data_IF_056191969161
#
_entry.id   IF_056191969161
#
_cell.length_a   1.000
_cell.length_b   1.000
_cell.length_c   1.000
_cell.angle_alpha   90.00
_cell.angle_beta   90.00
_cell.angle_gamma   90.00
#
_symmetry.space_group_name_H-M   'P 1'
#
loop_
_entity.id
_entity.type
_entity.pdbx_description
1 polymer ?
#
# COMPACT_ATOMS: atom_id res chain seq x y z
N UNK A 1 -29.43 -0.21 -2.33
CA UNK A 1 -29.09 1.23 -1.63
C UNK A 1 -29.77 0.69 -0.24
N UNK A 2 -29.27 0.64 0.64
CA UNK A 2 -29.77 0.77 2.06
C UNK A 2 -29.17 2.30 2.60
N UNK A 3 -30.38 2.82 3.70
CA UNK A 3 -30.47 3.82 4.60
C UNK A 3 -30.61 3.72 5.78
N UNK A 4 -29.45 4.16 6.86
CA UNK A 4 -29.61 3.87 8.16
C UNK A 4 -30.88 5.03 8.65
N UNK A 5 -31.42 4.49 8.99
CA UNK A 5 -32.42 5.10 10.32
C UNK A 5 -31.91 5.57 11.93
N UNK A 6 -30.60 5.40 12.07
CA UNK A 6 -30.27 5.47 13.56
C UNK A 6 -28.59 5.16 12.95
N UNK A 7 -27.71 5.97 13.88
CA UNK A 7 -26.33 5.98 13.67
C UNK A 7 -25.73 4.65 13.26
N UNK A 8 -25.28 3.73 12.15
CA UNK A 8 -24.62 2.60 11.60
C UNK A 8 -23.77 1.75 13.17
N UNK A 9 -22.88 2.51 13.68
CA UNK A 9 -22.41 2.16 14.70
C UNK A 9 -23.18 2.12 16.45
N UNK A 10 -23.74 2.99 16.47
CA UNK A 10 -24.05 2.85 17.73
C UNK A 10 -25.15 1.84 17.64
N UNK A 11 -26.01 1.51 17.19
CA UNK A 11 -26.69 0.55 16.49
C UNK A 11 -26.16 -0.85 16.49
N UNK A 12 -25.10 -0.88 15.63
CA UNK A 12 -24.13 -2.13 15.76
C UNK A 12 -23.48 -2.37 17.33
N UNK A 13 -23.28 -1.49 17.71
CA UNK A 13 -22.63 -1.82 19.43
C UNK A 13 -23.57 -2.26 20.43
N UNK A 14 -25.19 -1.42 20.12
CA UNK A 14 -26.04 -1.74 20.87
C UNK A 14 -26.88 -3.50 20.58
N UNK A 15 -26.83 -3.46 19.46
CA UNK A 15 -27.30 -4.74 18.75
C UNK A 15 -28.71 -4.87 18.45
N UNK A 16 -28.89 -3.34 17.68
CA UNK A 16 -30.06 -3.54 17.29
C UNK A 16 -30.04 -2.14 16.09
N UNK A 17 -29.72 -2.53 14.86
CA UNK A 17 -29.54 -1.52 13.93
C UNK A 17 -30.93 -1.53 13.00
N UNK A 18 -31.26 -0.23 13.03
CA UNK A 18 -32.13 -0.06 11.85
C UNK A 18 -32.00 0.68 10.77
N UNK A 19 -32.39 0.21 9.62
CA UNK A 19 -32.60 0.83 8.29
C UNK A 19 -33.66 0.21 7.56
N UNK A 20 -33.34 1.10 6.04
CA UNK A 20 -34.44 1.11 5.20
C UNK A 20 -33.98 0.51 4.01
N UNK A 21 -34.24 -0.56 3.09
CA UNK A 21 -33.67 -1.09 2.00
C UNK A 21 -34.64 -0.69 0.94
N UNK A 22 -33.87 -0.33 -0.12
CA UNK A 22 -34.22 0.75 -1.41
C UNK A 22 -33.82 -0.21 -2.44
N UNK A 23 -34.33 -1.85 -2.47
CA UNK A 23 -33.63 -3.07 -3.26
C UNK A 23 -34.73 -3.41 -4.29
N UNK A 24 -34.78 -4.07 -5.45
CA UNK A 24 -35.63 -4.86 -6.12
C UNK A 24 -36.55 -5.58 -5.74
N UNK A 25 -35.97 -6.43 -4.84
CA UNK A 25 -36.98 -7.39 -4.09
C UNK A 25 -37.06 -7.12 -2.78
N UNK A 26 -36.35 -6.27 -1.70
CA UNK A 26 -36.49 -6.42 -0.41
C UNK A 26 -36.21 -4.58 -0.27
N UNK A 27 -37.84 -4.24 -0.31
CA UNK A 27 -37.83 -2.66 0.18
C UNK A 27 -38.61 -2.22 1.70
N UNK A 28 -38.08 -1.19 2.46
CA UNK A 28 -38.71 -0.96 3.32
C UNK A 28 -38.10 -0.76 4.58
N UNK A 29 -38.23 -1.01 5.76
CA UNK A 29 -37.99 -0.67 6.71
C UNK A 29 -37.42 -2.07 7.72
N UNK A 30 -36.42 -2.08 8.21
CA UNK A 30 -36.04 -3.82 8.34
C UNK A 30 -34.82 -3.47 9.53
N UNK A 31 -34.83 -4.35 10.30
CA UNK A 31 -33.94 -3.96 12.04
C UNK A 31 -32.84 -5.39 11.92
N UNK A 32 -31.71 -5.61 11.99
CA UNK A 32 -30.84 -6.30 12.40
C UNK A 32 -30.69 -6.43 14.19
N UNK A 33 -31.11 -7.40 14.70
CA UNK A 33 -31.13 -7.69 15.94
C UNK A 33 -30.54 -8.37 16.29
N UNK A 34 -29.35 -8.61 17.06
CA UNK A 34 -28.13 -9.31 17.84
C UNK A 34 -28.96 -10.41 18.92
N UNK A 35 -28.72 -11.48 18.38
CA UNK A 35 -28.87 -12.75 19.13
C UNK A 35 -28.39 -12.93 20.71
N UNK A 36 -29.08 -13.26 21.60
CA UNK A 36 -28.25 -13.76 22.65
C UNK A 36 -27.84 -15.06 22.74
N UNK A 37 -26.95 -15.19 22.75
CA UNK A 37 -25.75 -16.78 22.49
C UNK A 37 -26.76 -17.56 23.24
N UNK A 38 -27.08 -18.68 23.27
CA UNK A 38 -27.46 -19.96 24.19
C UNK A 38 -26.68 -21.00 23.79
N UNK A 39 -25.47 -21.49 24.65
CA UNK A 39 -24.37 -22.31 24.26
C UNK A 39 -23.05 -22.22 24.05
N UNK A 40 -22.24 -23.16 24.20
CA UNK A 40 -21.17 -23.28 23.66
C UNK A 40 -20.50 -22.18 22.96
N UNK A 41 -19.37 -20.61 23.12
CA UNK A 41 -18.99 -19.50 22.42
C UNK A 41 -18.03 -20.53 20.87
N UNK A 42 -18.59 -20.53 20.43
CA UNK A 42 -17.94 -20.44 18.86
C UNK A 42 -17.06 -19.36 18.23
N UNK A 43 -17.13 -18.42 18.77
CA UNK A 43 -16.88 -16.23 18.91
C UNK A 43 -18.01 -16.23 17.45
N UNK A 44 -18.77 -16.92 16.78
CA UNK A 44 -19.34 -16.02 15.87
C UNK A 44 -21.04 -15.55 16.66
N UNK A 45 -21.29 -14.13 16.28
CA UNK A 45 -22.41 -13.73 16.58
C UNK A 45 -23.50 -13.94 15.60
N UNK A 46 -24.57 -13.98 16.03
CA UNK A 46 -25.70 -14.48 14.82
C UNK A 46 -26.49 -12.98 15.51
N UNK A 47 -27.36 -12.85 14.08
CA UNK A 47 -27.99 -11.55 13.97
C UNK A 47 -29.48 -11.84 13.17
N UNK A 48 -30.24 -12.20 13.57
CA UNK A 48 -31.60 -11.98 13.15
C UNK A 48 -32.38 -10.45 12.09
N UNK A 49 -32.41 -10.42 10.99
CA UNK A 49 -33.12 -9.63 10.23
C UNK A 49 -34.81 -9.75 10.02
N UNK A 50 -35.25 -8.52 10.60
CA UNK A 50 -36.21 -8.77 10.46
C UNK A 50 -37.35 -7.47 10.16
N UNK A 51 -37.83 -7.43 9.49
CA UNK A 51 -38.84 -6.75 8.46
C UNK A 51 -40.03 -5.94 9.50
N UNK A 52 -39.31 -4.49 9.94
CA UNK A 52 -40.54 -3.76 10.17
C UNK A 52 -41.88 -3.75 9.23
N UNK A 53 -43.25 -3.96 10.27
CA UNK A 53 -44.73 -3.63 9.46
C UNK A 53 -44.78 -1.86 9.08
N UNK A 54 -45.09 -1.75 7.75
CA UNK A 54 -45.01 -0.81 6.34
C UNK A 54 -45.54 -1.48 5.23
N UNK A 55 -45.99 -0.23 4.24
CA UNK A 55 -46.41 -0.71 2.74
C UNK A 55 -45.98 -1.87 2.11
N UNK A 56 -44.77 -2.47 2.76
CA UNK A 56 -44.06 -3.46 2.09
C UNK A 56 -44.17 -4.88 2.47
N UNK A 57 -44.45 -5.06 4.09
CA UNK A 57 -44.84 -5.91 4.61
C UNK A 57 -45.82 -6.42 4.04
N UNK A 58 -45.68 -7.88 4.02
CA UNK A 58 -46.44 -9.34 3.66
C UNK A 58 -47.07 -9.74 4.81
N UNK A 59 -48.11 -10.23 5.16
CA UNK A 59 -48.72 -10.85 6.18
C UNK A 59 -49.02 -12.14 5.25
N UNK A 60 -48.16 -12.94 6.33
CA UNK A 60 -48.65 -14.73 6.32
C UNK A 60 -47.14 -14.99 5.99
N UNK A 61 -46.76 -16.28 4.90
CA UNK A 61 -45.74 -16.85 4.65
C UNK A 61 -44.74 -16.15 4.20
N UNK A 62 -43.54 -15.84 5.50
CA UNK A 62 -42.17 -15.11 5.04
C UNK A 62 -41.46 -15.87 3.62
N UNK A 63 -41.52 -17.13 3.60
CA UNK A 63 -40.86 -17.69 2.49
C UNK A 63 -41.72 -17.72 0.77
N UNK A 64 -42.70 -17.31 1.38
CA UNK A 64 -43.40 -17.14 -0.53
C UNK A 64 -42.30 -16.26 -1.25
N UNK A 65 -42.14 -15.45 -0.93
CA UNK A 65 -40.71 -14.32 -1.60
C UNK A 65 -39.71 -15.41 -2.47
N UNK A 66 -39.47 -16.55 -1.98
CA UNK A 66 -38.22 -17.25 -2.42
C UNK A 66 -38.97 -18.19 -3.41
N UNK A 67 -40.01 -18.24 -3.47
CA UNK A 67 -41.00 -19.07 -4.39
C UNK A 67 -41.62 -18.32 -5.72
N UNK A 68 -41.60 -16.87 -5.15
CA UNK A 68 -42.30 -16.42 -6.48
C UNK A 68 -41.50 -15.37 -6.94
N UNK A 69 -40.38 -15.42 -6.03
CA UNK A 69 -38.94 -14.96 -7.06
C UNK A 69 -37.74 -15.40 -6.82
N UNK A 70 -37.43 -16.54 -7.23
CA UNK A 70 -36.16 -17.32 -6.81
C UNK A 70 -34.61 -16.91 -7.47
N UNK A 71 -35.39 -15.88 -8.35
CA UNK A 71 -33.55 -15.89 -9.44
C UNK A 71 -33.07 -14.97 -8.42
N UNK A 72 -31.77 -14.62 -8.54
CA UNK A 72 -30.90 -13.71 -7.92
C UNK A 72 -30.95 -12.20 -8.84
N UNK A 73 -31.56 -11.03 -8.34
CA UNK A 73 -31.61 -9.84 -8.50
C UNK A 73 -30.45 -9.43 -9.54
N UNK A 74 -29.55 -9.87 -9.28
CA UNK A 74 -27.77 -9.52 -9.86
C UNK A 74 -27.31 -10.33 -11.23
N UNK A 75 -27.58 -11.39 -10.79
CA UNK A 75 -26.79 -12.73 -11.64
C UNK A 75 -28.02 -13.23 -12.85
N UNK A 76 -29.61 -13.41 -12.25
CA UNK A 76 -30.86 -13.83 -13.00
C UNK A 76 -30.37 -15.40 -12.75
N UNK A 77 -29.54 -16.01 -11.88
CA UNK A 77 -29.62 -17.32 -11.50
C UNK A 77 -30.20 -17.88 -10.37
N UNK A 78 -30.80 -19.19 -9.99
CA UNK A 78 -31.35 -19.87 -8.93
C UNK A 78 -30.42 -19.93 -7.95
N UNK A 79 -30.88 -20.51 -6.47
CA UNK A 79 -29.91 -21.03 -5.22
C UNK A 79 -28.50 -22.06 -5.83
N UNK A 80 -29.64 -22.69 -6.56
CA UNK A 80 -28.94 -23.94 -7.11
C UNK A 80 -27.94 -23.74 -8.11
N UNK A 81 -27.97 -23.56 -8.93
CA UNK A 81 -27.02 -22.71 -9.83
C UNK A 81 -26.04 -22.12 -9.41
N UNK A 82 -26.41 -20.97 -8.62
CA UNK A 82 -25.07 -20.20 -7.72
C UNK A 82 -24.32 -21.56 -6.95
N UNK A 83 -24.92 -22.20 -6.30
CA UNK A 83 -23.65 -23.30 -5.29
C UNK A 83 -23.58 -23.96 -6.13
N UNK A 84 -24.15 -24.61 -7.56
CA UNK A 84 -22.91 -25.46 -8.06
C UNK A 84 -22.06 -24.68 -8.67
N UNK A 85 -21.42 -23.34 -8.81
CA UNK A 85 -20.76 -22.90 -8.97
C UNK A 85 -20.40 -22.06 -7.97
N UNK A 86 -19.37 -22.42 -7.18
CA UNK A 86 -18.97 -21.96 -6.44
C UNK A 86 -17.58 -21.23 -6.32
N UNK A 87 -16.75 -20.89 -7.70
CA UNK A 87 -16.38 -19.99 -7.99
C UNK A 87 -16.84 -18.25 -8.41
N UNK A 88 -18.30 -18.61 -8.30
CA UNK A 88 -19.35 -17.34 -8.45
C UNK A 88 -19.81 -17.18 -7.13
N UNK A 89 -18.84 -16.61 -6.14
CA UNK A 89 -19.12 -15.94 -4.35
C UNK A 89 -19.66 -14.70 -5.00
N UNK A 90 -20.58 -14.13 -4.81
CA UNK A 90 -20.89 -12.78 -5.28
C UNK A 90 -20.79 -11.97 -3.43
N UNK A 91 -20.03 -11.29 -3.77
CA UNK A 91 -19.67 -10.25 -3.00
C UNK A 91 -19.91 -8.75 -2.89
N UNK A 92 -20.58 -7.72 -2.25
CA UNK A 92 -21.23 -6.54 -2.69
C UNK A 92 -19.44 -5.76 -3.65
N UNK A 93 -18.88 -6.34 -3.41
CA UNK A 93 -18.12 -5.85 -4.60
C UNK A 93 -17.82 -6.53 -5.48
N UNK A 94 -17.74 -7.60 -5.79
CA UNK A 94 -18.25 -8.45 -7.29
C UNK A 94 -19.34 -8.22 -8.16
N UNK A 95 -20.54 -7.35 -6.87
CA UNK A 95 -21.56 -6.60 -8.07
C UNK A 95 -21.78 -5.87 -8.91
N UNK A 96 -20.30 -4.79 -8.39
CA UNK A 96 -20.01 -4.05 -9.55
C UNK A 96 -19.19 -4.56 -10.69
N UNK A 97 -18.38 -5.55 -10.16
CA UNK A 97 -17.41 -5.67 -10.81
C UNK A 97 -18.03 -6.90 -12.58
N UNK A 98 -19.68 -7.52 -11.65
CA UNK A 98 -20.05 -8.42 -12.54
C UNK A 98 -20.83 -7.44 -13.96
N UNK A 99 -21.11 -6.47 -13.49
CA UNK A 99 -21.88 -5.29 -14.45
C UNK A 99 -21.29 -5.18 -15.79
N UNK A 100 -19.82 -5.30 -15.48
CA UNK A 100 -18.45 -4.72 -16.47
C UNK A 100 -18.06 -6.07 -17.04
N UNK A 101 -18.31 -6.95 -17.04
CA UNK A 101 -17.35 -8.10 -16.81
C UNK A 101 -18.64 -9.27 -18.20
N UNK A 102 -19.68 -8.58 -18.31
CA UNK A 102 -20.55 -9.50 -19.10
C UNK A 102 -20.38 -8.87 -21.02
N UNK A 103 -19.69 -8.29 -21.00
CA UNK A 103 -19.52 -7.64 -22.27
C UNK A 103 -18.51 -8.15 -23.09
N UNK A 104 -17.33 -8.79 -22.45
CA UNK A 104 -16.02 -9.27 -23.38
C UNK A 104 -15.26 -10.68 -23.16
N UNK A 105 -15.82 -11.46 -22.93
CA UNK A 105 -15.15 -12.72 -22.79
C UNK A 105 -14.91 -13.70 -23.75
N UNK A 106 -13.57 -12.92 -24.58
CA UNK A 106 -13.04 -14.18 -25.89
C UNK A 106 -11.83 -13.82 -26.37
N UNK A 107 -11.21 -12.53 -25.82
CA UNK A 107 -9.74 -12.59 -25.79
C UNK A 107 -8.62 -13.10 -24.48
N UNK A 108 -8.28 -14.14 -24.35
CA UNK A 108 -6.94 -13.98 -23.13
C UNK A 108 -5.46 -13.39 -23.66
N UNK A 109 -5.87 -12.80 -23.47
CA UNK A 109 -4.14 -11.26 -23.27
C UNK A 109 -3.18 -12.59 -23.09
N UNK A 110 -1.82 -12.70 -23.48
CA UNK A 110 -0.64 -12.82 -23.05
C UNK A 110 -0.42 -11.97 -21.70
N UNK A 111 0.31 -12.81 -20.69
CA UNK A 111 0.41 -11.99 -19.31
C UNK A 111 2.11 -11.48 -19.72
N UNK A 112 1.63 -9.86 -19.20
CA UNK A 112 3.57 -9.28 -19.49
C UNK A 112 4.48 -9.89 -18.55
N UNK A 113 5.62 -9.57 -19.29
CA UNK A 113 6.85 -10.18 -18.66
C UNK A 113 7.60 -9.38 -17.23
N UNK A 114 7.14 -7.87 -17.61
CA UNK A 114 7.52 -7.02 -16.92
C UNK A 114 6.72 -6.15 -17.06
N UNK A 115 6.17 -5.71 -15.47
CA UNK A 115 5.47 -4.49 -15.23
C UNK A 115 6.36 -3.55 -14.39
N UNK A 116 7.03 -2.25 -15.04
CA UNK A 116 6.78 -1.09 -14.32
C UNK A 116 6.09 -0.77 -13.03
N UNK A 117 6.11 -0.11 -11.81
CA UNK A 117 5.12 0.21 -10.84
C UNK A 117 5.12 1.39 -11.13
N UNK A 118 3.53 1.56 -10.87
CA UNK A 118 2.43 2.97 -11.45
C UNK A 118 3.30 3.90 -10.11
N UNK A 119 3.61 5.10 -10.01
CA UNK A 119 4.42 6.25 -9.36
C UNK A 119 3.36 6.71 -9.11
N UNK A 120 3.37 7.49 -7.65
CA UNK A 120 2.80 8.61 -6.92
C UNK A 120 3.26 9.63 -6.98
N UNK A 121 2.57 10.67 -7.29
CA UNK A 121 3.00 12.50 -6.93
C UNK A 121 2.82 13.07 -5.32
N UNK A 122 4.22 13.53 -5.28
CA UNK A 122 4.20 14.06 -3.93
C UNK A 122 3.14 15.73 -3.82
N UNK A 123 2.18 15.27 -2.91
CA UNK A 123 1.30 16.72 -2.71
C UNK A 123 1.85 17.08 -1.23
N UNK A 124 1.23 18.47 -0.92
CA UNK A 124 1.37 18.89 0.88
C UNK A 124 -0.29 18.14 1.57
N UNK A 125 -1.35 18.33 1.15
CA UNK A 125 -2.85 17.96 1.24
C UNK A 125 -3.27 17.01 0.64
N UNK A 126 -3.99 16.01 1.15
CA UNK A 126 -4.95 15.16 1.07
C UNK A 126 -5.58 15.47 0.01
N UNK A 127 -6.43 15.09 -1.27
CA UNK A 127 -7.90 15.36 -1.78
C UNK A 127 -8.92 15.33 -1.01
N UNK A 128 -9.65 15.76 -0.89
CA UNK A 128 -10.93 15.16 -0.49
C UNK A 128 -12.09 14.59 -1.90
N UNK A 129 -13.38 14.46 -1.12
CA UNK A 129 -14.26 14.44 -2.15
C UNK A 129 -14.19 12.25 -2.77
N UNK A 130 -15.60 12.48 -3.17
CA UNK A 130 -15.91 10.59 -3.35
C UNK A 130 -14.85 9.81 -4.50
N UNK A 131 -14.15 10.73 -5.31
CA UNK A 131 -13.19 10.47 -6.58
C UNK A 131 -12.05 9.43 -6.17
N UNK A 132 -11.87 9.80 -4.90
CA UNK A 132 -10.27 9.71 -4.32
C UNK A 132 -10.71 7.93 -2.97
N UNK A 133 -10.11 7.22 -3.58
CA UNK A 133 -9.57 6.87 -2.16
C UNK A 133 -8.23 6.68 -1.64
N UNK A 134 -8.67 6.40 -0.26
CA UNK A 134 -7.29 6.50 0.48
C UNK A 134 -6.48 5.14 1.06
N UNK A 135 -5.47 4.95 1.12
CA UNK A 135 -4.57 3.73 1.80
C UNK A 135 -4.13 4.48 2.72
N UNK A 136 -3.33 3.99 3.69
CA UNK A 136 -1.81 4.06 4.81
C UNK A 136 -1.05 3.48 3.61
N UNK A 137 0.58 4.51 3.93
CA UNK A 137 1.45 4.85 3.33
C UNK A 137 2.10 4.10 3.87
N UNK A 138 2.57 2.59 3.44
CA UNK A 138 3.46 1.95 4.03
C UNK A 138 4.76 1.64 3.85
N UNK A 139 5.87 1.66 4.77
CA UNK A 139 7.37 1.86 4.76
C UNK A 139 8.18 0.39 4.51
N UNK A 140 8.33 0.05 3.37
CA UNK A 140 9.06 -1.35 3.32
C UNK A 140 9.24 -0.78 1.49
N UNK A 141 9.88 -1.89 0.44
CA UNK A 141 10.63 -2.00 -0.56
C UNK A 141 9.21 -2.94 -1.76
N UNK A 142 8.76 -1.43 -2.51
CA UNK A 142 8.12 -2.20 -3.87
C UNK A 142 8.11 -3.02 -4.35
N UNK A 143 7.11 -3.69 -4.60
CA UNK A 143 7.20 -5.72 -5.22
C UNK A 143 6.07 -6.03 -6.22
N UNK A 144 6.36 -6.19 -7.08
CA UNK A 144 5.66 -6.73 -8.25
C UNK A 144 5.58 -8.35 -7.81
N UNK A 145 4.57 -8.76 -7.66
CA UNK A 145 4.44 -10.57 -7.58
C UNK A 145 4.06 -10.54 -9.19
N UNK A 146 4.42 -11.63 -8.86
CA UNK A 146 3.91 -12.51 -11.21
C UNK A 146 4.12 -13.79 -10.55
N UNK A 147 2.47 -14.34 -10.80
CA UNK A 147 2.01 -15.74 -10.69
C UNK A 147 2.16 -16.46 -12.08
N UNK A 148 2.43 -17.45 -12.56
CA UNK A 148 2.44 -18.07 -13.59
C UNK A 148 2.37 -19.78 -13.30
N UNK A 149 1.52 -20.22 -13.95
CA UNK A 149 1.16 -22.06 -12.99
C UNK A 149 1.62 -22.49 -11.78
N UNK A 150 1.29 -21.76 -10.76
CA UNK A 150 2.35 -22.08 -9.28
C UNK A 150 3.65 -21.42 -9.03
N UNK A 151 3.99 -21.00 -10.78
CA UNK A 151 5.45 -20.34 -10.14
C UNK A 151 5.50 -18.64 -9.61
N UNK A 152 6.43 -18.53 -8.57
CA UNK A 152 6.12 -16.73 -8.17
C UNK A 152 7.29 -16.30 -8.20
N UNK A 153 7.47 -14.93 -9.05
CA UNK A 153 8.42 -14.22 -8.98
C UNK A 153 8.60 -13.08 -8.40
N UNK A 154 9.03 -12.43 -7.53
CA UNK A 154 8.92 -11.10 -6.74
C UNK A 154 9.75 -10.14 -6.93
N UNK A 155 9.94 -9.33 -8.27
CA UNK A 155 10.58 -8.21 -8.61
C UNK A 155 10.78 -6.97 -8.01
N UNK A 156 11.54 -6.25 -7.68
CA UNK A 156 11.76 -5.29 -6.84
C UNK A 156 11.56 -3.95 -7.82
N UNK A 157 11.24 -2.80 -7.21
CA UNK A 157 10.46 -1.81 -8.37
C UNK A 157 11.13 -1.32 -9.70
N UNK A 158 12.91 -2.16 -9.47
CA UNK A 158 13.86 -2.34 -10.75
C UNK A 158 13.86 -3.28 -11.68
N UNK A 159 13.38 -3.84 -11.16
CA UNK A 159 12.80 -5.20 -11.94
C UNK A 159 14.33 -6.74 -11.52
N UNK A 160 14.57 -6.38 -10.14
CA UNK A 160 15.41 -6.86 -9.69
C UNK A 160 14.69 -8.18 -9.15
N UNK A 161 15.08 -9.50 -9.32
CA UNK A 161 14.35 -11.12 -8.36
C UNK A 161 14.91 -10.88 -7.25
N UNK A 162 13.79 -10.73 -6.37
CA UNK A 162 14.00 -10.66 -5.15
C UNK A 162 13.71 -11.99 -4.50
N UNK A 163 13.10 -13.47 -5.10
CA UNK A 163 12.02 -13.96 -4.71
C UNK A 163 12.54 -14.98 -3.78
N UNK A 164 14.48 -15.28 -3.85
CA UNK A 164 14.34 -16.06 -2.73
C UNK A 164 14.64 -15.41 -1.66
N UNK A 165 15.01 -13.69 -1.59
CA UNK A 165 14.76 -12.95 -0.39
C UNK A 165 13.25 -12.73 0.03
N UNK A 166 12.09 -13.00 -0.41
CA UNK A 166 10.96 -13.58 0.34
C UNK A 166 10.24 -14.60 0.19
N UNK A 167 10.83 -15.58 0.16
CA UNK A 167 10.49 -17.18 -0.20
C UNK A 167 9.27 -17.42 0.45
N UNK A 168 9.04 -17.35 2.12
CA UNK A 168 7.89 -17.42 2.75
C UNK A 168 6.74 -16.44 1.98
N UNK A 169 6.97 -15.28 1.07
CA UNK A 169 5.85 -14.76 0.96
C UNK A 169 5.33 -15.23 -0.44
N UNK A 170 5.84 -15.45 -1.46
CA UNK A 170 5.53 -16.84 -2.56
C UNK A 170 5.56 -17.73 -2.20
N UNK A 171 5.80 -18.29 -1.35
CA UNK A 171 5.14 -19.84 -0.86
C UNK A 171 3.95 -19.32 -0.61
N UNK A 172 3.35 -18.46 0.04
CA UNK A 172 2.01 -18.27 0.05
C UNK A 172 1.29 -17.87 -0.84
N UNK A 173 1.91 -16.57 -1.81
CA UNK A 173 1.36 -16.68 -2.98
C UNK A 173 1.08 -17.10 -4.42
N UNK A 174 2.36 -18.79 -4.32
CA UNK A 174 1.75 -20.17 -5.07
C UNK A 174 0.32 -20.81 -4.34
N UNK A 175 0.13 -20.59 -3.01
CA UNK A 175 -1.46 -21.11 -2.97
C UNK A 175 -2.16 -20.48 -3.13
N UNK A 176 -2.12 -19.17 -4.36
CA UNK A 176 -3.75 -18.22 -4.68
C UNK A 176 -4.52 -19.11 -5.04
N UNK A 177 -4.38 -20.52 -5.45
CA UNK A 177 -5.04 -20.77 -6.75
C UNK A 177 -5.47 -20.15 -8.19
N UNK A 178 -5.08 -19.28 -8.41
CA UNK A 178 -5.02 -18.32 -9.55
C UNK A 178 -4.04 -18.89 -11.04
N UNK A 179 -4.42 -19.39 -11.84
CA UNK A 179 -3.17 -19.56 -12.50
C UNK A 179 -2.14 -18.80 -13.31
N UNK A 180 -2.64 -17.27 -13.47
CA UNK A 180 -2.07 -16.35 -13.72
C UNK A 180 -2.11 -15.00 -13.13
N UNK A 181 -1.45 -14.29 -11.87
CA UNK A 181 -1.97 -13.47 -11.30
C UNK A 181 -0.34 -12.56 -11.51
N UNK A 182 -0.56 -10.77 -11.71
CA UNK A 182 0.14 -9.74 -11.57
C UNK A 182 -0.45 -9.05 -10.52
N UNK A 183 0.40 -8.58 -8.93
CA UNK A 183 0.17 -8.39 -8.10
C UNK A 183 1.09 -6.82 -7.82
N UNK A 184 0.26 -5.96 -7.53
CA UNK A 184 1.29 -5.00 -6.64
C UNK A 184 1.40 -4.29 -5.54
N UNK A 185 2.46 -4.39 -4.71
CA UNK A 185 2.32 -4.42 -3.32
C UNK A 185 3.54 -3.48 -2.79
N UNK A 186 3.82 -3.67 -1.31
CA UNK A 186 4.95 -3.52 -0.46
C UNK A 186 5.28 -4.40 0.44
N UNK A 187 6.47 -5.25 0.74
CA UNK A 187 6.96 -6.30 1.26
C UNK A 187 7.26 -4.97 2.51
N UNK A 188 6.74 -5.52 3.98
CA UNK A 188 6.89 -4.51 5.37
C UNK A 188 7.42 -5.69 6.52
N UNK A 189 8.09 -5.20 7.19
CA UNK A 189 7.64 -5.55 8.85
C UNK A 189 7.27 -5.21 9.29
N UNK A 190 6.10 -5.54 10.22
CA UNK A 190 5.08 -4.49 10.53
C UNK A 190 5.58 -4.40 12.37
N UNK A 191 5.33 -3.78 12.84
CA UNK A 191 6.38 -3.82 14.59
C UNK A 191 4.98 -4.02 15.40
N UNK A 192 5.22 -4.38 16.76
CA UNK A 192 3.35 -4.77 17.31
C UNK A 192 2.59 -3.22 17.69
N UNK A 193 3.33 -2.10 17.24
CA UNK A 193 2.34 -0.98 17.62
C UNK A 193 1.45 -0.91 16.08
N UNK A 194 1.30 -1.73 15.37
CA UNK A 194 0.76 -2.16 13.85
C UNK A 194 1.62 -1.10 12.84
N UNK A 195 2.35 -0.22 12.85
CA UNK A 195 3.15 0.66 11.79
C UNK A 195 4.34 -0.32 11.27
N UNK A 196 4.33 0.08 10.04
CA UNK A 196 5.77 -1.10 9.75
C UNK A 196 6.68 0.15 9.59
N UNK A 197 7.89 -0.84 9.60
CA UNK A 197 9.63 -0.17 10.07
C UNK A 197 10.52 -0.68 9.43
N UNK A 198 10.83 -0.06 7.72
CA UNK A 198 11.76 0.17 7.15
C UNK A 198 13.55 -0.63 8.00
N UNK A 199 13.50 0.33 8.72
CA UNK A 199 14.87 -0.10 9.58
C UNK A 199 14.53 -2.11 9.94
N UNK A 200 13.41 -1.97 10.79
CA UNK A 200 13.57 -3.90 10.91
C UNK A 200 13.63 -4.31 10.09
N UNK A 201 12.49 -4.17 8.41
CA UNK A 201 12.69 -4.82 7.15
C UNK A 201 14.09 -4.96 6.95
N UNK A 202 14.87 -4.23 7.30
CA UNK A 202 16.19 -3.85 6.33
C UNK A 202 17.50 -4.76 7.42
N UNK A 203 16.85 -5.00 9.03
CA UNK A 203 17.97 -5.76 9.56
C UNK A 203 17.13 -6.98 9.62
N UNK A 204 16.02 -7.44 9.19
CA UNK A 204 15.53 -8.80 9.43
C UNK A 204 16.15 -9.77 8.19
N UNK A 205 16.10 -9.00 6.62
CA UNK A 205 16.92 -9.25 5.50
C UNK A 205 17.96 -9.43 5.78
N UNK A 206 18.99 -8.34 6.69
CA UNK A 206 20.09 -8.51 6.43
C UNK A 206 20.34 -9.42 7.11
N UNK A 207 19.99 -10.21 8.08
CA UNK A 207 20.43 -11.21 9.16
C UNK A 207 19.62 -12.53 8.20
N UNK A 208 19.31 -12.60 7.15
CA UNK A 208 18.35 -13.85 6.68
C UNK A 208 16.99 -13.97 7.65
N UNK A 209 16.38 -13.27 8.07
CA UNK A 209 15.46 -13.45 9.17
C UNK A 209 14.44 -13.01 7.66
N UNK A 210 12.68 -13.95 8.07
CA UNK A 210 12.31 -14.27 6.77
C UNK A 210 10.60 -14.12 7.88
N UNK A 211 10.40 -14.39 8.92
CA UNK A 211 9.65 -14.79 9.73
C UNK A 211 8.62 -13.91 9.77
N UNK A 212 8.99 -12.44 10.09
CA UNK A 212 8.27 -11.27 10.41
C UNK A 212 7.57 -10.67 8.75
N UNK A 213 8.16 -11.18 7.54
CA UNK A 213 8.06 -10.46 6.67
C UNK A 213 5.95 -10.40 6.13
N UNK A 214 5.52 -9.53 5.69
CA UNK A 214 4.55 -9.41 5.23
C UNK A 214 4.41 -8.96 3.69
N UNK A 215 3.43 -9.19 2.88
CA UNK A 215 3.38 -8.22 1.86
C UNK A 215 1.83 -7.50 1.54
N UNK A 216 1.82 -6.66 1.38
CA UNK A 216 0.76 -5.69 1.78
C UNK A 216 -0.06 -5.14 -0.25
N UNK A 217 -0.98 -5.94 -0.21
CA UNK A 217 -1.13 -5.97 -1.74
C UNK A 217 -2.17 -4.92 -2.11
N UNK A 218 -2.19 -3.91 -2.47
CA UNK A 218 -3.04 -2.76 -2.94
C UNK A 218 -3.15 -2.44 -4.36
N UNK A 219 -3.10 -3.49 -5.38
CA UNK A 219 -3.58 -3.23 -6.98
C UNK A 219 -3.31 -5.01 -7.52
N UNK A 220 -4.08 -5.34 -8.70
CA UNK A 220 -4.22 -6.26 -9.19
C UNK A 220 -4.48 -5.91 -10.55
N UNK A 221 -3.04 -6.10 -11.50
CA UNK A 221 -3.07 -5.58 -12.69
C UNK A 221 -3.16 -6.72 -13.98
N UNK A 222 -3.10 -7.98 -13.62
CA UNK A 222 -3.36 -8.84 -14.30
C UNK A 222 -3.97 -10.32 -13.78
N UNK A 223 -5.25 -10.98 -13.93
CA UNK A 223 -5.87 -12.19 -13.83
C UNK A 223 -6.33 -13.14 -14.61
N UNK A 224 -5.83 -14.53 -14.61
CA UNK A 224 -6.26 -15.49 -14.97
C UNK A 224 -6.51 -15.09 -16.86
N UNK A 225 -5.42 -14.88 -17.69
CA UNK A 225 -5.47 -14.35 -18.93
C UNK A 225 -6.49 -12.76 -19.14
N UNK A 226 -6.13 -12.01 -18.26
CA UNK A 226 -7.34 -10.73 -18.50
C UNK A 226 -6.00 -9.64 -17.93
N UNK A 227 -5.98 -8.57 -19.09
CA UNK A 227 -5.07 -7.35 -18.45
C UNK A 227 -6.09 -6.47 -17.78
N UNK A 228 -5.82 -6.60 -16.79
CA UNK A 228 -6.45 -5.21 -15.92
C UNK A 228 -6.21 -3.70 -16.12
N UNK A 229 -4.60 -3.16 -16.06
CA UNK A 229 -4.17 -2.19 -16.38
C UNK A 229 -5.54 -1.35 -16.91
N UNK A 230 -5.64 -1.53 -17.79
CA UNK A 230 -7.21 -0.61 -18.24
C UNK A 230 -8.70 -0.32 -17.59
N UNK A 231 -8.79 -1.54 -16.60
CA UNK A 231 -9.43 -1.37 -15.53
C UNK A 231 -9.87 -0.16 -14.29
N UNK A 232 -10.68 0.05 -14.33
CA UNK A 232 -10.54 1.46 -13.10
C UNK A 232 -9.88 0.69 -11.89
N UNK A 233 -9.46 1.38 -10.96
CA UNK A 233 -9.04 0.90 -9.93
C UNK A 233 -9.76 0.13 -8.93
N UNK A 234 -11.12 0.91 -8.52
CA UNK A 234 -12.04 0.64 -7.48
C UNK A 234 -12.31 -1.02 -7.85
N UNK A 235 -12.57 -1.11 -9.20
CA UNK A 235 -12.81 -2.79 -9.92
C UNK A 235 -11.68 -3.35 -9.45
N UNK A 236 -10.37 -3.19 -9.76
CA UNK A 236 -9.20 -4.22 -9.40
C UNK A 236 -8.90 -4.26 -8.32
N UNK A 237 -9.22 -3.39 -7.26
CA UNK A 237 -9.32 -3.59 -5.88
C UNK A 237 -10.38 -4.71 -5.59
N UNK A 238 -11.58 -4.10 -5.69
CA UNK A 238 -12.53 -5.33 -5.64
C UNK A 238 -12.01 -6.86 -5.60
N UNK A 239 -12.01 -6.93 -7.32
CA UNK A 239 -11.03 -8.17 -7.35
C UNK A 239 -9.74 -8.75 -6.91
N UNK A 240 -9.11 -7.54 -6.24
CA UNK A 240 -7.76 -8.13 -5.48
C UNK A 240 -8.40 -8.51 -3.99
N UNK A 241 -9.61 -7.71 -3.71
CA UNK A 241 -9.84 -8.35 -2.06
C UNK A 241 -10.68 -9.70 -2.18
N UNK A 242 -11.70 -10.41 -3.45
CA UNK A 242 -11.88 -11.06 -3.56
C UNK A 242 -11.05 -12.44 -3.43
N UNK A 243 -9.79 -12.39 -4.39
CA UNK A 243 -8.68 -13.32 -4.24
C UNK A 243 -7.90 -13.34 -3.29
N UNK A 244 -8.21 -12.55 -1.93
CA UNK A 244 -7.63 -12.50 -0.77
C UNK A 244 -8.12 -12.77 -0.12
N UNK A 245 -9.88 -12.73 0.15
CA UNK A 245 -10.60 -13.44 0.84
C UNK A 245 -10.70 -14.23 2.04
N UNK A 246 -10.50 -15.63 1.22
CA UNK A 246 -10.27 -16.73 1.98
C UNK A 246 -9.22 -17.47 2.35
N UNK A 247 -8.39 -16.75 3.08
CA UNK A 247 -7.02 -17.23 3.68
C UNK A 247 -6.67 -17.05 5.20
N UNK A 248 -6.23 -18.77 5.10
CA UNK A 248 -6.49 -18.85 6.95
C UNK A 248 -5.22 -17.55 7.18
N UNK A 249 -5.81 -17.37 8.54
CA UNK A 249 -5.09 -16.22 9.41
C UNK A 249 -3.84 -17.11 10.26
N UNK A 250 -2.95 -16.74 10.38
CA UNK A 250 -2.11 -15.37 10.35
C UNK A 250 -1.85 -15.59 8.89
N UNK A 251 -2.37 -14.36 7.81
CA UNK A 251 -1.66 -14.11 6.36
C UNK A 251 -0.56 -12.83 6.25
N UNK A 252 0.63 -14.30 5.67
CA UNK A 252 1.96 -12.57 5.03
C UNK A 252 1.38 -11.79 3.88
N UNK A 253 0.47 -12.68 3.44
CA UNK A 253 -0.34 -11.76 2.02
C UNK A 253 -1.65 -10.85 2.28
N UNK A 254 -1.78 -9.87 2.34
CA UNK A 254 -2.71 -8.92 2.83
C UNK A 254 -3.55 -7.88 1.94
N UNK A 255 -4.44 -7.53 2.09
CA UNK A 255 -5.08 -6.78 1.18
C UNK A 255 -5.23 -4.96 1.99
N UNK A 256 -4.75 -4.61 0.92
CA UNK A 256 -4.80 -2.88 1.49
C UNK A 256 -6.25 -2.32 2.00
N UNK A 257 -6.95 -2.37 2.18
CA UNK A 257 -8.37 -1.31 2.88
C UNK A 257 -8.19 0.03 2.55
N UNK A 258 -9.22 0.21 2.02
CA UNK A 258 -8.73 2.01 1.73
C UNK A 258 -10.29 2.71 2.48
N UNK A 259 -10.32 4.23 2.55
CA UNK A 259 -11.33 4.87 2.85
C UNK A 259 -11.70 5.69 1.96
N UNK A 260 -12.99 6.17 1.30
CA UNK A 260 -13.55 6.79 0.44
C UNK A 260 -14.00 8.17 0.92
N UNK A 261 -12.97 8.93 -0.10
CA UNK A 261 -13.93 10.63 -0.08
C UNK A 261 -13.15 11.32 1.08
N UNK A 262 -12.84 10.93 2.32
CA UNK A 262 -12.38 11.25 3.62
C UNK A 262 -11.12 11.43 3.82
N UNK A 263 -9.98 12.34 2.71
CA UNK A 263 -8.68 12.44 2.87
C UNK A 263 -8.26 13.36 3.63
N UNK A 264 -8.48 14.37 3.71
CA UNK A 264 -7.73 15.14 4.88
C UNK A 264 -8.43 14.54 6.64
N UNK A 265 -9.29 14.13 7.13
CA UNK A 265 -9.17 13.69 8.27
C UNK A 265 -8.59 12.15 8.71
N UNK A 266 -8.05 11.27 6.86
CA UNK A 266 -7.76 9.85 6.84
C UNK A 266 -6.66 10.41 7.52
N UNK A 267 -5.44 11.24 6.59
CA UNK A 267 -4.03 11.94 6.93
C UNK A 267 -3.86 12.36 8.48
N UNK A 268 -4.82 12.49 8.72
CA UNK A 268 -4.97 13.45 10.18
C UNK A 268 -4.68 12.22 11.20
N UNK A 269 -5.26 11.07 10.98
CA UNK A 269 -5.44 9.69 11.95
C UNK A 269 -3.79 9.13 11.75
N UNK A 270 -4.09 9.09 10.42
CA UNK A 270 -2.61 8.00 9.91
C UNK A 270 -1.32 8.72 10.76
N UNK A 271 -1.43 10.30 10.74
CA UNK A 271 0.26 11.09 11.42
C UNK A 271 -0.31 11.11 13.03
N UNK A 272 -1.55 11.07 13.36
CA UNK A 272 -1.52 10.67 14.88
C UNK A 272 -1.25 9.49 15.80
N UNK A 273 -1.03 8.33 14.58
CA UNK A 273 -0.78 6.90 14.59
C UNK A 273 1.11 6.82 14.57
N UNK A 274 1.49 8.03 13.60
CA UNK A 274 3.07 7.81 13.79
C UNK A 274 3.20 7.21 12.74
N UNK A 275 2.47 7.19 11.61
CA UNK A 275 2.40 5.90 10.41
C UNK A 275 3.14 7.47 9.46
N UNK A 276 3.93 6.47 8.01
CA UNK A 276 4.69 7.40 7.54
C UNK A 276 3.55 8.53 6.59
N UNK A 277 2.46 8.32 6.30
CA UNK A 277 1.40 8.95 5.84
C UNK A 277 0.75 8.25 4.76
N UNK A 278 -0.12 8.64 3.84
CA UNK A 278 -1.30 8.17 2.95
C UNK A 278 -0.84 8.19 1.24
N UNK A 279 -1.49 7.14 0.76
CA UNK A 279 -1.27 7.16 -0.41
C UNK A 279 -3.00 7.69 -1.03
N UNK A 280 -3.33 8.28 -1.72
CA UNK A 280 -4.95 8.85 -2.61
C UNK A 280 -4.11 8.38 -3.73
N UNK A 281 -5.60 7.83 -4.91
CA UNK A 281 -5.12 7.00 -5.79
C UNK A 281 -7.14 7.75 -6.44
N UNK A 282 -7.17 7.93 -7.66
CA UNK A 282 -8.77 8.16 -8.26
C UNK A 282 -8.75 6.80 -8.36
N UNK A 283 -10.33 6.47 -7.82
CA UNK A 283 -10.86 5.69 -8.04
C UNK A 283 -11.49 4.99 -9.27
N UNK A 284 -11.88 6.23 -10.38
CA UNK A 284 -11.90 6.02 -11.59
C UNK A 284 -10.03 5.46 -12.87
N UNK A 285 -9.10 5.56 -12.14
CA UNK A 285 -8.29 5.76 -12.83
C UNK A 285 -8.00 4.53 -13.54
N UNK A 286 -7.21 4.03 -14.78
CA UNK A 286 -6.62 2.80 -15.13
C UNK A 286 -5.20 2.84 -14.33
N UNK A 287 -4.20 1.44 -14.56
CA UNK A 287 -3.17 1.52 -14.23
C UNK A 287 -2.66 1.79 -15.14
N UNK A 288 -1.15 3.27 -14.96
CA UNK A 288 -0.11 3.45 -16.07
C UNK A 288 1.46 2.98 -15.22
N UNK A 289 1.49 1.80 -15.89
CA UNK A 289 2.81 1.51 -16.06
C UNK A 289 4.59 2.31 -16.18
N UNK A 290 4.98 2.57 -15.41
CA UNK A 290 6.21 3.31 -14.94
C UNK A 290 5.95 4.54 -14.94
N UNK A 291 4.90 5.02 -14.97
CA UNK A 291 4.10 6.49 -15.11
C UNK A 291 4.29 7.32 -13.52
N UNK A 292 4.58 8.59 -14.16
CA UNK A 292 4.07 9.55 -13.02
C UNK A 292 3.04 10.35 -12.92
N UNK A 293 1.65 10.72 -12.28
CA UNK A 293 0.77 11.07 -13.57
C UNK A 293 0.08 11.82 -11.71
N UNK A 294 -0.88 12.24 -12.09
CA UNK A 294 -2.07 12.99 -10.83
C UNK A 294 -3.28 12.21 -9.83
N UNK A 295 -3.29 10.40 -11.04
CA UNK A 295 -3.87 9.68 -10.15
C UNK A 295 -3.72 9.32 -8.88
N UNK A 296 -2.44 9.28 -8.72
CA UNK A 296 -1.66 8.43 -7.83
C UNK A 296 -1.27 9.87 -6.72
N UNK A 297 -1.40 10.17 -5.73
CA UNK A 297 -0.98 10.74 -4.58
C UNK A 297 -0.26 10.44 -3.85
N UNK A 298 0.71 11.08 -2.81
CA UNK A 298 1.61 10.54 -1.63
C UNK A 298 1.05 11.71 -0.86
N UNK A 299 0.90 11.63 0.29
CA UNK A 299 0.96 12.58 1.47
C UNK A 299 1.69 12.14 2.70
N UNK A 300 3.01 12.71 2.97
CA UNK A 300 3.46 12.30 4.14
C UNK A 300 3.31 12.95 4.87
N UNK A 301 2.96 12.46 6.68
CA UNK A 301 3.47 12.66 7.63
C UNK A 301 4.21 13.61 8.33
N UNK A 302 5.67 12.69 7.75
CA UNK A 302 6.82 13.31 8.28
C UNK A 302 7.68 13.62 6.60
N UNK A 303 8.29 14.66 6.65
CA UNK A 303 9.24 14.57 5.52
C UNK A 303 10.48 13.21 5.42
N UNK A 304 10.21 12.48 4.24
CA UNK A 304 11.29 11.63 4.29
C UNK A 304 11.64 11.86 2.61
N UNK A 305 13.02 11.64 2.43
CA UNK A 305 13.00 11.61 0.78
C UNK A 305 14.55 10.85 0.81
N UNK A 306 14.86 10.21 -0.32
CA UNK A 306 16.22 9.41 -0.41
C UNK A 306 17.53 10.48 -0.64
N UNK A 307 18.47 10.41 -0.64
CA UNK A 307 19.86 11.30 -0.74
C UNK A 307 20.62 10.04 -1.24
N UNK A 308 21.80 10.51 -2.14
CA UNK A 308 22.94 9.89 -2.65
C UNK A 308 23.72 10.48 -1.31
N UNK A 309 24.37 9.07 -0.86
CA UNK A 309 25.38 9.29 -0.19
C UNK A 309 26.94 9.88 -0.93
N UNK A 310 27.09 11.13 -0.34
CA UNK A 310 28.16 11.42 -1.30
C UNK A 310 29.93 11.53 -0.56
N UNK A 311 29.77 11.43 0.83
CA UNK A 311 30.92 11.66 1.91
C UNK A 311 30.39 11.37 3.03
N UNK A 312 31.43 11.05 4.29
CA UNK A 312 31.35 11.00 5.62
C UNK A 312 32.42 12.37 6.16
N UNK A 313 31.86 12.15 7.31
CA UNK A 313 32.59 12.81 8.46
C UNK A 313 33.40 12.09 9.00
N UNK A 314 34.75 12.37 9.88
CA UNK A 314 35.40 11.21 11.01
C UNK A 314 34.17 11.24 11.98
N UNK A 315 34.59 9.98 12.99
CA UNK A 315 33.88 10.16 13.82
C UNK A 315 34.40 11.10 15.26
N UNK A 316 33.35 11.47 15.86
CA UNK A 316 33.80 12.13 17.20
C UNK A 316 33.66 11.72 18.66
N UNK A 317 34.54 11.98 19.67
CA UNK A 317 34.57 11.16 20.88
C UNK A 317 34.28 9.63 20.74
N UNK A 318 33.57 9.41 21.57
CA UNK A 318 33.52 7.78 21.78
C UNK A 318 32.86 6.58 20.19
N UNK A 319 32.26 7.67 19.47
CA UNK A 319 31.39 7.16 17.93
C UNK A 319 32.51 6.38 17.43
N UNK A 320 32.32 4.98 16.57
CA UNK A 320 32.89 4.42 15.70
C UNK A 320 32.79 4.69 14.45
N UNK A 321 33.28 4.54 13.69
CA UNK A 321 33.14 4.24 11.70
C UNK A 321 33.50 5.30 11.35
N UNK A 322 32.02 6.09 11.58
CA UNK A 322 31.79 7.39 10.78
C UNK A 322 31.09 8.50 11.80
N UNK A 323 31.38 9.62 11.86
CA UNK A 323 30.38 10.71 12.34
C UNK A 323 28.77 11.17 11.81
N UNK A 324 29.27 11.40 10.30
CA UNK A 324 27.86 12.16 9.89
C UNK A 324 28.09 11.36 8.58
N UNK A 325 26.72 11.43 7.93
CA UNK A 325 26.86 10.61 6.15
C UNK A 325 26.80 12.36 5.64
N UNK A 326 27.28 12.41 4.56
CA UNK A 326 27.38 13.65 3.86
C UNK A 326 25.77 13.43 2.39
N UNK A 327 25.13 14.21 2.36
CA UNK A 327 24.12 13.76 1.13
C UNK A 327 23.82 14.84 0.21
N UNK A 328 23.38 14.53 -0.73
CA UNK A 328 23.48 14.80 -1.94
C UNK A 328 21.71 14.62 -2.65
N UNK A 329 21.46 15.32 -3.65
CA UNK A 329 20.46 14.94 -4.70
C UNK A 329 20.86 15.78 -5.99
N UNK A 330 20.63 15.07 -7.52
CA UNK A 330 20.33 15.69 -8.51
C UNK A 330 19.41 16.73 -8.70
N UNK A 331 20.12 17.63 -9.51
CA UNK A 331 19.59 18.83 -10.16
C UNK A 331 18.63 18.30 -11.40
N UNK A 332 17.77 19.94 -11.75
CA UNK A 332 17.36 19.29 -13.20
C UNK A 332 18.17 18.92 -14.28
N UNK A 333 19.72 19.35 -14.31
CA UNK A 333 20.94 19.19 -15.21
C UNK A 333 21.40 17.99 -14.62
N UNK A 334 20.75 17.01 -13.77
CA UNK A 334 21.53 15.79 -13.44
C UNK A 334 22.78 16.19 -12.59
N UNK A 335 23.15 17.66 -12.40
CA UNK A 335 24.43 17.66 -10.94
C UNK A 335 24.15 17.69 -10.10
N UNK A 336 24.95 16.77 -9.55
CA UNK A 336 24.50 15.94 -7.70
C UNK A 336 25.03 17.56 -6.94
N UNK A 337 24.03 17.93 -6.02
CA UNK A 337 24.27 18.73 -5.27
C UNK A 337 24.20 18.35 -3.49
N UNK A 338 25.11 19.19 -3.10
CA UNK A 338 24.74 18.67 -1.42
C UNK A 338 24.11 19.60 -1.03
N UNK A 339 23.57 18.54 0.55
CA UNK A 339 21.77 18.70 0.62
C UNK A 339 22.07 18.67 2.41
N UNK A 340 23.29 18.32 3.39
CA UNK A 340 23.04 18.35 4.07
C UNK A 340 23.77 17.11 4.72
N UNK A 341 23.69 17.23 6.16
CA UNK A 341 24.56 16.01 7.01
C UNK A 341 23.63 15.21 7.73
N UNK A 342 23.87 13.72 7.93
CA UNK A 342 22.59 13.14 8.99
C UNK A 342 23.70 12.49 9.75
N UNK A 343 23.49 12.66 11.08
CA UNK A 343 24.13 12.40 12.36
C UNK A 343 23.60 11.52 13.02
N UNK A 344 22.72 11.24 13.13
CA UNK A 344 21.93 10.17 13.82
C UNK A 344 20.84 9.48 13.16
N UNK A 345 20.42 8.05 14.34
CA UNK A 345 19.54 6.86 13.24
C UNK A 345 20.45 5.99 12.76
N UNK A 346 21.77 5.72 13.39
CA UNK A 346 22.58 4.68 13.08
C UNK A 346 22.76 3.76 14.02
N UNK A 347 22.70 2.50 13.81
CA UNK A 347 23.46 1.30 15.01
C UNK A 347 24.83 1.23 15.11
N UNK A 348 25.59 0.63 16.11
CA UNK A 348 26.85 0.79 16.63
C UNK A 348 27.75 -0.37 15.50
N UNK A 349 26.64 -1.12 14.87
CA UNK A 349 27.18 -2.20 13.87
C UNK A 349 27.29 -1.67 12.30
N UNK A 350 26.37 -0.84 12.15
CA UNK A 350 26.23 -0.20 11.10
C UNK A 350 27.47 0.68 10.60
N UNK A 351 27.36 1.74 11.69
CA UNK A 351 28.26 2.57 11.87
C UNK A 351 29.72 1.55 11.45
N UNK A 352 29.84 0.70 12.64
CA UNK A 352 31.34 0.34 12.00
C UNK A 352 31.42 -0.72 10.34
N UNK A 353 30.89 -1.15 10.67
CA UNK A 353 30.15 -1.63 8.74
C UNK A 353 30.08 -1.16 7.36
N UNK A 354 29.24 0.18 7.42
CA UNK A 354 29.19 0.64 6.85
C UNK A 354 30.69 1.90 6.25
N UNK A 355 31.07 2.06 7.81
CA UNK A 355 32.27 2.55 7.87
C UNK A 355 33.62 2.26 7.19
N UNK A 356 33.70 1.21 7.46
CA UNK A 356 34.90 0.25 6.11
C UNK A 356 34.44 -0.01 5.11
N UNK A 357 33.36 0.13 4.35
CA UNK A 357 32.85 0.26 2.78
C UNK A 357 32.91 1.91 1.95
N UNK A 358 31.87 2.59 3.17
CA UNK A 358 32.56 3.75 2.68
C UNK A 358 34.44 4.57 2.39
N UNK A 359 35.13 4.13 3.30
CA UNK A 359 36.98 4.54 2.94
C UNK A 359 37.34 3.70 2.13
N UNK A 360 36.78 2.38 1.49
CA UNK A 360 36.58 1.83 0.30
C UNK A 360 36.68 2.64 -1.42
N UNK A 361 35.54 3.76 -1.29
CA UNK A 361 35.48 4.12 -2.32
C UNK A 361 35.78 5.60 -2.29
N UNK A 362 36.62 6.35 -1.20
CA UNK A 362 36.96 7.54 -0.89
C UNK A 362 37.26 7.55 -2.25
N UNK A 363 37.55 9.17 -2.60
CA UNK A 363 37.55 10.07 -3.80
C UNK A 363 38.14 11.22 -3.66
N UNK A 364 39.10 12.08 -4.70
CA UNK A 364 39.06 13.37 -4.67
C UNK A 364 39.37 13.87 -5.91
N UNK A 365 38.80 14.58 -6.92
CA UNK A 365 38.21 15.95 -6.41
C UNK A 365 36.80 15.16 -5.94
N UNK A 366 35.49 15.94 -5.29
CA UNK A 366 34.39 15.46 -4.88
C UNK A 366 33.69 15.90 -6.10
N UNK A 367 32.54 14.16 -6.39
CA UNK A 367 31.63 13.93 -7.11
C UNK A 367 30.54 15.05 -6.94
N UNK A 368 30.10 16.24 -5.90
CA UNK A 368 29.28 16.89 -5.82
C UNK A 368 29.47 18.27 -5.58
N UNK A 369 28.63 19.31 -6.25
CA UNK A 369 28.76 20.34 -6.06
C UNK A 369 28.17 21.02 -4.82
N UNK A 370 29.01 21.67 -4.10
CA UNK A 370 28.76 22.35 -2.66
C UNK A 370 28.37 23.37 -2.68
N UNK A 371 27.57 23.96 -2.65
CA UNK A 371 27.48 25.54 -2.60
C UNK A 371 27.77 26.77 -1.84
N UNK A 372 27.55 27.83 -1.49
CA UNK A 372 28.37 29.11 -0.85
C UNK A 372 28.40 28.75 0.72
N UNK A 373 27.80 27.42 1.06
CA UNK A 373 27.73 26.79 2.59
C UNK A 373 29.14 25.80 2.43
N UNK A 374 29.81 26.06 3.23
CA UNK A 374 31.22 25.24 3.27
C UNK A 374 30.92 23.83 3.26
N UNK A 375 31.46 22.30 2.92
CA UNK A 375 31.57 21.36 3.70
C UNK A 375 31.95 21.39 4.84
N UNK A 376 31.27 20.84 5.40
CA UNK A 376 31.94 20.03 6.95
C UNK A 376 33.38 20.21 6.72
N UNK A 377 33.92 20.67 8.20
CA UNK A 377 35.38 20.19 8.78
C UNK A 377 35.63 18.83 8.60
N UNK A 378 36.73 18.58 8.19
CA UNK A 378 36.84 17.12 7.66
C UNK A 378 36.25 16.04 6.86
N UNK A 379 35.68 16.45 5.91
CA UNK A 379 34.55 16.07 5.19
C UNK A 379 35.32 15.26 4.45
N UNK A 380 34.80 14.16 4.16
CA UNK A 380 36.00 12.76 3.06
C UNK A 380 34.73 12.57 2.05
N UNK A 381 35.41 12.57 0.68
CA UNK A 381 33.75 12.74 -0.29
C UNK A 381 34.28 11.11 -0.63
N UNK A 382 32.86 10.70 -1.03
CA UNK A 382 32.99 9.16 -1.60
C UNK A 382 32.68 9.52 -2.94
N UNK A 383 32.74 8.16 -3.45
CA UNK A 383 31.79 7.90 -5.28
C UNK A 383 30.05 7.52 -5.01
N UNK A 384 29.69 8.09 -5.74
CA UNK A 384 28.09 8.45 -5.28
C UNK A 384 27.10 6.71 -5.93
N UNK A 385 27.88 5.74 -4.92
CA UNK A 385 27.02 4.53 -5.08
C UNK A 385 26.37 3.94 -4.01
N UNK A 386 25.70 4.86 -2.99
CA UNK A 386 24.68 4.45 -2.33
C UNK A 386 23.62 5.61 -1.99
N UNK A 387 22.58 5.26 -1.55
CA UNK A 387 21.55 6.09 -1.79
C UNK A 387 21.01 5.44 -0.28
N UNK A 388 20.65 6.00 0.73
CA UNK A 388 20.13 6.85 2.18
C UNK A 388 18.53 7.54 2.27
N UNK A 389 17.66 6.60 2.96
CA UNK A 389 16.40 6.94 3.49
C UNK A 389 16.77 7.77 4.20
N UNK A 390 16.35 9.29 4.71
CA UNK A 390 16.50 9.93 5.21
C UNK A 390 14.94 10.68 5.80
N UNK A 391 15.32 10.89 7.14
CA UNK A 391 13.62 11.68 7.37
C UNK A 391 14.33 12.84 7.88
N UNK A 392 13.40 14.19 7.76
CA UNK A 392 14.11 15.24 8.12
C UNK A 392 12.52 16.59 8.58
N UNK A 393 12.80 17.84 9.33
CA UNK A 393 11.90 18.43 9.48
C UNK A 393 11.51 19.52 8.27
N UNK A 394 12.19 19.85 8.02
CA UNK A 394 12.58 21.13 6.56
C UNK A 394 13.73 20.98 6.07
N UNK A 395 13.60 21.55 4.80
CA UNK A 395 14.55 22.15 3.82
C UNK A 395 14.77 23.90 4.07
N UNK A 396 15.64 23.99 4.87
CA UNK A 396 16.77 25.52 5.25
C UNK A 396 16.69 26.32 3.80
N UNK A 397 16.27 27.49 3.24
CA UNK A 397 16.80 28.47 2.79
C UNK A 397 18.07 27.85 1.92
N UNK A 398 18.68 27.57 2.47
CA UNK A 398 19.94 27.04 2.01
C UNK A 398 20.15 25.77 1.01
N UNK A 399 18.98 25.06 1.17
CA UNK A 399 18.99 24.25 0.24
C UNK A 399 19.39 22.79 1.27
N UNK A 400 19.66 23.24 2.57
CA UNK A 400 19.89 21.99 3.56
C UNK A 400 19.10 21.36 4.04
N UNK A 401 19.12 20.21 5.28
CA UNK A 401 18.27 19.35 6.16
C UNK A 401 18.66 19.86 7.14
N UNK A 402 17.19 20.22 8.22
CA UNK A 402 16.61 20.52 9.52
C UNK A 402 16.64 18.93 10.18
N UNK A 403 17.11 18.92 10.95
CA UNK A 403 16.96 18.04 12.08
C UNK A 403 17.17 16.45 11.27
N UNK A 404 17.93 15.92 10.61
CA UNK A 404 17.55 14.84 9.66
C UNK A 404 18.11 13.70 10.68
N UNK A 405 17.45 12.63 10.25
CA UNK A 405 17.72 11.10 10.57
C UNK A 405 17.82 10.10 10.23
N UNK A 406 19.12 9.59 9.94
CA UNK A 406 18.85 8.38 9.00
C UNK A 406 18.04 6.91 9.48
N UNK A 407 17.42 6.50 8.25
CA UNK A 407 16.31 5.41 8.17
C UNK A 407 16.32 3.64 7.49
N UNK A 408 17.70 4.62 6.87
CA UNK A 408 18.09 3.03 5.94
C UNK A 408 19.02 3.75 4.64
N UNK A 409 19.43 2.03 4.12
CA UNK A 409 19.87 2.35 2.61
C UNK A 409 18.48 1.63 1.81
N UNK A 410 18.99 2.23 0.57
CA UNK A 410 18.11 1.73 -0.42
C UNK A 410 19.09 1.19 -1.47
N UNK A 411 19.09 0.09 -1.38
CA UNK A 411 19.56 -1.00 -2.37
C UNK A 411 18.82 -1.49 -3.91
N UNK A 412 17.38 -0.57 -3.68
CA UNK A 412 16.04 -1.13 -4.50
C UNK A 412 15.90 0.25 -5.29
N UNK A 413 17.35 1.38 -5.90
CA UNK A 413 17.47 2.03 -6.17
C UNK A 413 18.73 2.63 -6.21
N UNK A 414 19.08 3.44 -7.52
CA UNK A 414 20.02 3.94 -8.40
C UNK A 414 20.21 5.32 -7.96
N UNK A 415 21.58 6.02 -7.40
CA UNK A 415 22.02 7.06 -7.24
C UNK A 415 21.59 8.05 -8.25
N UNK A 416 21.31 7.37 -9.69
CA UNK A 416 21.30 8.47 -10.88
C UNK A 416 19.66 8.73 -10.49
N UNK A 417 18.53 8.31 -10.14
CA UNK A 417 17.20 8.56 -9.46
C UNK A 417 16.75 9.15 -8.71
N UNK A 418 17.65 9.70 -7.87
CA UNK A 418 17.39 10.07 -6.90
C UNK A 418 17.69 12.24 -6.96
N UNK A 419 16.15 12.75 -7.26
CA UNK A 419 16.51 13.65 -6.99
C UNK A 419 15.41 14.83 -6.01
N UNK A 420 15.49 16.00 -5.64
CA UNK A 420 15.00 16.43 -4.40
C UNK A 420 13.22 16.88 -5.13
N UNK A 421 12.69 15.55 -4.14
CA UNK A 421 11.22 16.09 -3.84
C UNK A 421 10.50 17.48 -3.47
N UNK A 422 9.84 17.72 -4.64
CA UNK A 422 9.08 18.91 -3.92
C UNK A 422 7.93 18.86 -4.52
N UNK A 423 6.37 19.30 -3.87
CA UNK A 423 5.13 19.29 -4.17
C UNK A 423 5.35 20.01 -5.36
N UNK A 424 4.15 20.13 -6.14
CA UNK A 424 4.09 20.93 -7.23
C UNK A 424 3.31 21.99 -7.01
N UNK A 425 3.89 22.92 -7.26
CA UNK A 425 3.90 24.54 -6.76
C UNK A 425 5.09 25.20 -5.90
N UNK A 426 5.77 24.11 -5.61
CA UNK A 426 6.86 24.77 -4.46
C UNK A 426 8.36 24.99 -5.09
N UNK A 427 7.58 26.12 -6.45
CA UNK A 427 9.20 26.84 -7.05
C UNK A 427 9.87 28.26 -5.89
N UNK A 428 11.29 28.02 -5.61
CA UNK A 428 11.87 28.74 -5.19
C UNK A 428 10.77 30.32 -5.03
N UNK A 429 10.88 30.62 -3.55
CA UNK A 429 10.33 32.07 -3.47
C UNK A 429 11.73 32.32 -3.04
#
# INVERSE_FOLDING_TARGET
>A
TWEPEIDPHAGLAKGDLKFTLHGAKLKGSWVLVRMKKRGADNGKEDWLLIKHRDEYAVDGDGDAILAEQPLSVLTGRTIEEIAADPGAVWTAASAEAAGAASAEATHREPMPREVAPQLATLVEAAPGGDDWLHEIKFDGYRAIARIENGEVRMLSRNGLDWTDRYAPIAAELAALGSDTAILDGEVIVQLDSGASSFGALQEDLGNGRTDRLGYVVFDLLYLDGRDLTGVPLRQRKALLASLLADRPAPARVTYVDDVRGQGPAFLAQACAYGLEGIVSKRAESPYRPGSRGRDWLKIKCLRRQEFVVVGFTPPGGTRTGFGALLLGTRDADGALRYAGRVGTGFTARFLDEFGRQLRKIEQLPPSVRVGAERAPEGARWVEPRFVAEVSFAEWTAAGELRHPSFKGLRDDKSPAEVTREMPPGGGAR
#
